data_IF_122194750706
#
_entry.id   IF_122194750706
#
_cell.length_a   1.000
_cell.length_b   1.000
_cell.length_c   1.000
_cell.angle_alpha   90.00
_cell.angle_beta   90.00
_cell.angle_gamma   90.00
#
_symmetry.space_group_name_H-M   'P 1'
#
loop_
_entity.id
_entity.type
_entity.pdbx_description
1 polymer ?
#
# COMPACT_ATOMS: atom_id res chain seq x y z
N UNK A 1 -9.04 8.12 26.83
CA UNK A 1 -9.61 8.55 25.15
C UNK A 1 -9.32 9.98 25.19
N UNK A 2 -9.65 10.71 25.66
CA UNK A 2 -9.77 12.25 25.41
C UNK A 2 -7.98 12.67 25.57
N UNK A 3 -7.05 12.40 26.50
CA UNK A 3 -5.71 13.01 26.78
C UNK A 3 -4.79 12.39 25.91
N UNK A 4 -5.41 11.29 25.57
CA UNK A 4 -4.04 10.98 24.21
C UNK A 4 -4.12 11.65 22.94
N UNK A 5 -4.85 12.16 22.32
CA UNK A 5 -5.56 13.19 21.30
C UNK A 5 -4.44 14.59 21.58
N UNK A 6 -4.83 15.39 22.77
CA UNK A 6 -4.24 16.02 23.32
C UNK A 6 -2.46 16.15 23.00
N UNK A 7 -1.89 14.83 23.55
CA UNK A 7 -0.37 14.84 23.04
C UNK A 7 0.04 14.54 21.12
N UNK A 8 -1.30 14.12 20.59
CA UNK A 8 -1.02 14.05 19.43
C UNK A 8 -0.98 15.18 18.71
N UNK A 9 -2.17 16.12 18.67
CA UNK A 9 -2.22 17.76 18.52
C UNK A 9 -0.94 18.43 18.55
N UNK A 10 -0.32 18.12 19.43
CA UNK A 10 1.22 18.71 20.15
C UNK A 10 2.16 18.31 19.06
N UNK A 11 2.23 17.41 18.11
CA UNK A 11 2.97 17.24 17.18
C UNK A 11 2.23 17.38 16.19
N UNK A 12 1.61 17.07 15.78
CA UNK A 12 0.78 17.02 14.37
C UNK A 12 0.02 18.71 14.63
N UNK A 13 0.34 20.14 14.85
CA UNK A 13 -0.53 20.85 14.56
C UNK A 13 -1.80 20.85 13.67
N UNK A 14 -1.48 20.40 12.15
CA UNK A 14 -2.41 20.29 11.15
C UNK A 14 -3.51 19.15 10.90
N UNK A 15 -3.31 18.58 12.24
CA UNK A 15 -4.02 17.16 12.43
C UNK A 15 -4.25 16.19 11.40
N UNK A 16 -2.82 16.26 10.20
CA UNK A 16 -2.68 15.20 9.47
C UNK A 16 -1.55 13.68 9.76
N UNK A 17 -2.43 13.06 10.32
CA UNK A 17 -1.21 11.70 9.94
C UNK A 17 -0.74 10.63 8.95
N UNK A 18 0.24 11.45 8.36
CA UNK A 18 0.84 10.78 7.25
C UNK A 18 1.87 9.54 7.89
N UNK A 19 1.36 8.32 7.94
CA UNK A 19 2.06 7.44 8.33
C UNK A 19 3.45 7.16 7.26
N UNK A 20 4.68 6.97 7.74
CA UNK A 20 5.72 6.95 6.94
C UNK A 20 6.26 5.73 5.84
N UNK A 21 5.25 6.08 4.93
CA UNK A 21 5.33 4.97 4.13
C UNK A 21 6.93 4.30 4.34
N UNK A 22 7.57 2.83 4.86
CA UNK A 22 8.50 2.66 4.60
C UNK A 22 9.06 2.50 3.89
N UNK A 23 10.25 3.06 3.39
CA UNK A 23 10.69 3.32 2.00
C UNK A 23 11.49 2.39 1.07
N UNK A 24 11.53 1.38 1.88
CA UNK A 24 11.91 -0.05 1.36
C UNK A 24 11.13 -1.05 1.38
N UNK A 25 9.37 -1.16 1.74
CA UNK A 25 8.25 -2.01 1.18
C UNK A 25 8.41 -2.07 -0.50
N UNK A 26 8.32 -3.10 -0.96
CA UNK A 26 7.88 -3.53 -2.56
C UNK A 26 6.41 -2.50 -2.68
N UNK A 27 6.19 -1.60 -2.90
CA UNK A 27 5.40 -1.09 -3.71
C UNK A 27 4.59 -2.15 -4.54
N UNK A 28 3.13 -2.76 -4.91
CA UNK A 28 2.50 -2.88 -5.28
C UNK A 28 1.48 -2.27 -6.10
N UNK A 29 1.75 -2.40 -7.93
CA UNK A 29 0.56 -1.66 -8.73
C UNK A 29 -1.05 -2.33 -8.97
N UNK A 30 -1.43 -2.29 -7.45
CA UNK A 30 -2.98 -3.07 -7.39
C UNK A 30 -4.07 -3.00 -8.43
N UNK A 31 -4.05 -1.79 -8.77
CA UNK A 31 -4.96 -1.70 -10.08
C UNK A 31 -4.45 -2.24 -11.14
N UNK A 32 -3.27 -2.28 -11.41
CA UNK A 32 -3.06 -2.70 -12.59
C UNK A 32 -3.12 -4.44 -12.26
N UNK A 33 -2.47 -4.80 -11.14
CA UNK A 33 -2.58 -6.21 -10.70
C UNK A 33 -4.23 -6.88 -10.80
N UNK A 34 -4.97 -6.03 -10.44
CA UNK A 34 -6.47 -6.45 -10.28
C UNK A 34 -6.94 -6.24 -11.81
N UNK A 35 -6.85 -5.66 -12.44
CA UNK A 35 -7.17 -5.57 -13.82
C UNK A 35 -6.84 -6.71 -14.81
N UNK A 36 -5.48 -7.07 -14.60
CA UNK A 36 -4.79 -8.60 -15.07
C UNK A 36 -5.61 -9.11 -14.77
N UNK A 37 -5.67 -9.91 -13.64
CA UNK A 37 -6.90 -10.93 -12.81
C UNK A 37 -8.04 -11.34 -13.31
N UNK A 38 -8.82 -9.95 -13.64
CA UNK A 38 -10.20 -9.97 -13.61
C UNK A 38 -10.35 -10.09 -15.34
N UNK A 39 -8.95 -9.66 -16.35
CA UNK A 39 -9.05 -10.15 -17.97
C UNK A 39 -8.84 -11.39 -17.82
N UNK A 40 -7.25 -11.86 -17.35
CA UNK A 40 -7.52 -13.74 -17.12
C UNK A 40 -8.14 -14.29 -16.51
N UNK A 41 -9.32 -14.07 -15.60
CA UNK A 41 -10.12 -14.88 -15.02
C UNK A 41 -9.24 -15.75 -13.95
N UNK A 42 -7.88 -14.65 -13.50
CA UNK A 42 -6.91 -14.91 -12.56
C UNK A 42 -7.32 -14.54 -10.92
N UNK A 43 -7.07 -14.94 -10.00
CA UNK A 43 -6.64 -14.39 -8.61
C UNK A 43 -5.47 -14.25 -8.25
N UNK A 44 -5.01 -13.08 -7.85
CA UNK A 44 -3.55 -12.63 -7.19
C UNK A 44 -2.77 -14.00 -6.60
N UNK A 45 -3.11 -15.05 -6.52
CA UNK A 45 -2.95 -16.21 -5.95
C UNK A 45 -2.65 -16.99 -6.62
N UNK A 46 -2.88 -16.86 -7.96
CA UNK A 46 -3.06 -18.53 -8.81
C UNK A 46 -1.98 -17.54 -10.29
N UNK A 47 -1.95 -16.35 -9.79
CA UNK A 47 -0.10 -15.68 -10.42
C UNK A 47 0.77 -16.33 -10.48
N UNK A 48 1.67 -16.47 -11.21
CA UNK A 48 3.47 -17.29 -10.99
C UNK A 48 4.17 -15.86 -10.74
N UNK A 49 5.29 -16.75 -10.11
CA UNK A 49 6.30 -15.69 -9.75
C UNK A 49 6.81 -14.15 -10.93
N UNK A 50 6.59 -14.69 -11.74
CA UNK A 50 6.99 -14.24 -13.24
C UNK A 50 5.64 -12.77 -13.60
N UNK A 51 4.70 -13.46 -13.11
CA UNK A 51 2.99 -12.58 -14.04
C UNK A 51 3.63 -11.52 -12.36
N UNK A 52 4.01 -11.78 -11.59
CA UNK A 52 3.64 -11.05 -9.77
C UNK A 52 4.63 -10.03 -10.08
N UNK A 53 6.02 -10.45 -10.37
CA UNK A 53 6.92 -9.73 -10.95
C UNK A 53 6.84 -8.48 -11.39
N UNK A 54 6.21 -7.91 -12.75
CA UNK A 54 5.51 -6.84 -13.13
C UNK A 54 4.43 -6.34 -12.31
N UNK A 55 4.32 -5.99 -11.30
CA UNK A 55 3.40 -5.38 -10.54
C UNK A 55 3.92 -5.00 -9.47
N UNK A 56 4.96 -5.17 -9.05
CA UNK A 56 6.56 -5.10 -7.64
C UNK A 56 7.14 -3.28 -8.35
N UNK A 57 7.03 -2.98 -7.72
CA UNK A 57 8.38 -1.55 -7.78
C UNK A 57 8.82 -1.98 -7.21
N UNK A 58 10.31 -1.57 -7.30
CA UNK A 58 11.40 -1.77 -6.66
C UNK A 58 11.94 -0.33 -7.19
N UNK A 59 11.86 0.44 -6.36
CA UNK A 59 12.45 1.70 -6.27
C UNK A 59 14.25 1.47 -5.68
#
# INVERSE_FOLDING_TARGET
>A
MLKEFDKADKYFPDGIFVDPKETNEPKIRFRALSKYCAEHGKKPKDLTDEEREKFIIRD
#
